data_IF_725073305442
#
_entry.id   IF_725073305442
#
_cell.length_a   1.000
_cell.length_b   1.000
_cell.length_c   1.000
_cell.angle_alpha   90.00
_cell.angle_beta   90.00
_cell.angle_gamma   90.00
#
_symmetry.space_group_name_H-M   'P 1'
#
loop_
_entity.id
_entity.type
_entity.pdbx_description
1 polymer ?
#
# COMPACT_ATOMS: atom_id res chain seq x y z
N UNK A 1 11.69 3.21 9.35
CA UNK A 1 10.91 4.31 9.75
C UNK A 1 11.27 5.47 9.19
N UNK A 2 10.38 6.14 8.12
CA UNK A 2 10.17 7.15 7.36
C UNK A 2 10.54 8.71 8.70
N UNK A 3 10.71 9.59 8.18
CA UNK A 3 10.57 11.04 9.05
C UNK A 3 9.87 12.08 8.54
N UNK A 4 9.58 12.70 9.38
CA UNK A 4 8.30 14.07 8.73
C UNK A 4 8.62 14.64 7.64
N UNK A 5 10.30 14.44 7.08
CA UNK A 5 10.55 15.44 5.65
C UNK A 5 10.57 14.51 4.38
N UNK A 6 10.31 12.92 4.71
CA UNK A 6 10.20 11.87 4.05
C UNK A 6 8.62 12.04 3.68
N UNK A 7 7.80 11.99 4.62
CA UNK A 7 6.57 11.84 4.43
C UNK A 7 5.60 13.16 3.82
N UNK A 8 6.57 14.48 3.60
CA UNK A 8 5.87 15.66 3.16
C UNK A 8 6.60 15.16 1.78
N UNK A 9 7.88 14.77 1.31
CA UNK A 9 8.46 14.45 0.38
C UNK A 9 7.92 13.43 -0.67
N UNK A 10 7.04 12.41 0.33
CA UNK A 10 6.13 11.03 -0.38
C UNK A 10 5.03 11.72 -0.71
N UNK A 11 4.03 12.93 0.12
CA UNK A 11 3.15 13.21 -0.32
C UNK A 11 3.25 14.30 -1.63
N UNK A 12 4.86 14.79 -1.66
CA UNK A 12 4.62 15.99 -3.05
C UNK A 12 4.55 15.09 -4.61
N UNK A 13 5.73 13.65 -3.76
CA UNK A 13 5.35 12.84 -5.23
C UNK A 13 4.04 12.53 -5.67
N UNK A 14 3.15 12.29 -4.26
CA UNK A 14 2.22 11.34 -5.09
C UNK A 14 1.45 12.21 -5.69
N UNK A 15 1.11 13.94 -5.57
CA UNK A 15 0.36 14.48 -5.83
C UNK A 15 0.65 15.12 -7.36
N UNK A 16 2.07 15.50 -7.55
CA UNK A 16 2.92 15.33 -8.96
C UNK A 16 2.67 14.15 -9.95
N UNK A 17 2.55 13.11 -9.41
CA UNK A 17 2.30 11.98 -10.66
C UNK A 17 1.05 11.58 -10.52
N UNK A 18 -0.28 12.06 -9.74
CA UNK A 18 -1.78 12.24 -10.40
C UNK A 18 -0.98 13.61 -11.04
N UNK A 19 -0.94 14.72 -10.98
CA UNK A 19 -1.03 15.83 -12.12
C UNK A 19 0.20 15.76 -13.48
N UNK A 20 0.46 14.92 -13.42
CA UNK A 20 1.22 14.19 -14.78
C UNK A 20 0.68 13.27 -15.36
N UNK A 21 -0.15 12.56 -14.93
CA UNK A 21 -0.66 11.27 -15.20
C UNK A 21 -2.09 11.39 -15.60
N UNK A 22 -3.03 12.45 -14.79
CA UNK A 22 -4.45 12.44 -15.48
C UNK A 22 -4.78 14.07 -16.17
N UNK A 23 -5.62 14.32 -16.88
CA UNK A 23 -6.25 15.19 -16.61
C UNK A 23 -7.74 15.53 -17.01
N UNK A 24 -8.27 16.79 -17.25
CA UNK A 24 -9.53 17.43 -17.11
C UNK A 24 -10.10 17.43 -16.03
N UNK A 25 -11.55 16.97 -16.12
CA UNK A 25 -12.31 16.73 -14.94
C UNK A 25 -12.20 15.57 -14.06
N UNK A 26 -11.55 15.02 -14.47
CA UNK A 26 -10.86 13.87 -13.44
C UNK A 26 -9.77 13.86 -12.67
N UNK A 27 -8.42 14.80 -13.31
CA UNK A 27 -7.58 15.41 -12.84
C UNK A 27 -8.14 16.51 -11.39
N UNK A 28 -9.08 17.04 -12.07
CA UNK A 28 -9.34 18.21 -10.60
C UNK A 28 -10.16 17.23 -9.30
N UNK A 29 -11.15 16.41 -9.71
CA UNK A 29 -11.89 15.53 -8.77
C UNK A 29 -10.99 14.67 -8.13
N UNK A 30 -9.97 13.82 -8.70
CA UNK A 30 -8.66 13.27 -7.93
C UNK A 30 -8.34 14.25 -6.79
N UNK A 31 -7.60 15.09 -7.24
CA UNK A 31 -6.98 16.36 -6.56
C UNK A 31 -8.05 16.78 -5.61
N UNK A 32 -9.28 16.98 -5.77
CA UNK A 32 -10.41 17.42 -4.66
C UNK A 32 -10.33 16.09 -3.13
N UNK A 33 -10.36 14.77 -3.96
CA UNK A 33 -10.40 13.97 -2.57
C UNK A 33 -9.31 13.85 -2.34
N UNK A 34 -7.74 13.90 -2.90
CA UNK A 34 -6.75 13.88 -2.21
C UNK A 34 -6.53 14.81 -1.21
N UNK A 35 -6.72 16.54 -1.46
CA UNK A 35 -6.96 17.17 -0.67
C UNK A 35 -7.93 17.06 0.68
N UNK A 36 -8.83 16.53 -0.09
CA UNK A 36 -9.52 15.83 1.10
C UNK A 36 -9.35 14.55 2.63
N UNK A 37 -8.26 14.09 2.02
CA UNK A 37 -7.92 13.01 2.65
C UNK A 37 -6.51 13.03 3.15
N UNK A 38 -5.92 14.53 2.55
CA UNK A 38 -4.53 14.88 3.07
C UNK A 38 -4.24 14.48 4.42
N UNK A 39 -4.26 14.61 5.25
CA UNK A 39 -3.74 14.40 6.72
C UNK A 39 -3.94 13.28 7.48
N UNK A 40 -5.04 12.38 6.97
CA UNK A 40 -5.14 11.39 6.91
C UNK A 40 -4.29 10.44 6.33
N UNK A 41 -4.09 10.61 4.98
CA UNK A 41 -2.91 9.89 4.28
C UNK A 41 -2.03 9.69 4.56
N UNK A 42 -1.34 11.13 4.41
CA UNK A 42 -0.14 11.22 4.82
C UNK A 42 0.76 10.46 6.20
N UNK A 43 -0.23 10.55 7.23
CA UNK A 43 0.30 9.59 7.94
C UNK A 43 -0.80 8.78 8.72
N UNK A 44 -1.33 7.54 7.60
CA UNK A 44 -1.97 6.18 7.84
C UNK A 44 -0.18 5.38 7.64
N UNK A 45 -0.66 4.25 8.67
CA UNK A 45 0.13 2.69 8.34
C UNK A 45 -0.29 2.55 6.71
N UNK A 46 0.84 1.65 6.16
CA UNK A 46 -0.38 0.79 5.33
C UNK A 46 -0.54 -0.87 5.74
N UNK A 47 -0.05 -1.32 6.91
CA UNK A 47 -1.00 -2.50 7.32
C UNK A 47 -1.28 -1.90 8.78
N UNK A 48 -2.04 -2.82 9.75
CA UNK A 48 -1.91 -2.48 11.07
C UNK A 48 -1.14 -3.39 11.84
N UNK A 49 0.14 -4.23 11.24
CA UNK A 49 0.85 -5.41 12.02
C UNK A 49 2.20 -5.05 12.01
N UNK A 50 3.09 -4.69 12.69
CA UNK A 50 4.59 -4.67 12.30
C UNK A 50 5.31 -5.50 11.56
N UNK A 51 5.39 -6.88 11.44
CA UNK A 51 5.74 -7.64 10.59
C UNK A 51 5.28 -7.71 9.21
N UNK A 52 3.98 -7.10 8.69
CA UNK A 52 3.38 -7.28 7.20
C UNK A 52 4.73 -5.98 6.70
N UNK A 53 3.87 -5.03 6.13
CA UNK A 53 4.36 -4.13 5.71
C UNK A 53 4.28 -2.65 6.10
N UNK A 54 5.71 -1.77 6.09
CA UNK A 54 4.92 -0.25 6.00
C UNK A 54 4.06 0.12 7.30
N UNK A 55 3.81 -0.18 8.24
CA UNK A 55 3.26 -0.06 9.72
C UNK A 55 3.86 0.87 10.64
N UNK A 56 3.78 2.00 10.03
CA UNK A 56 4.20 3.24 10.75
C UNK A 56 3.34 4.62 9.59
N UNK A 57 3.78 5.44 10.09
CA UNK A 57 3.14 6.85 9.83
C UNK A 57 3.64 6.98 8.80
N UNK A 58 3.03 7.42 7.59
CA UNK A 58 3.33 7.85 6.33
C UNK A 58 3.84 6.32 4.87
N UNK A 59 3.55 5.00 6.10
CA UNK A 59 3.75 4.21 5.28
C UNK A 59 2.62 3.64 3.65
N UNK A 60 1.72 4.42 4.65
CA UNK A 60 0.84 4.19 3.00
C UNK A 60 1.20 4.85 1.98
N UNK A 61 1.46 5.82 1.78
CA UNK A 61 1.47 6.98 0.69
C UNK A 61 2.91 6.19 0.37
N UNK A 62 4.16 5.59 1.18
CA UNK A 62 5.12 5.09 0.77
C UNK A 62 5.16 3.57 -0.41
N UNK A 63 4.28 3.06 0.24
CA UNK A 63 4.03 1.99 -0.15
C UNK A 63 3.03 1.80 -1.20
N UNK A 64 1.88 2.84 -1.75
CA UNK A 64 1.44 2.80 -3.07
C UNK A 64 2.21 3.71 -3.63
N UNK A 65 3.37 4.56 -3.72
CA UNK A 65 4.00 4.67 -4.11
C UNK A 65 4.64 4.13 -4.97
N UNK A 66 5.69 2.66 -4.13
CA UNK A 66 6.71 1.88 -4.65
C UNK A 66 5.18 0.27 -5.66
N UNK A 67 4.33 0.51 -5.22
CA UNK A 67 3.37 -0.04 -6.19
C UNK A 67 3.26 0.26 -7.00
N UNK A 68 3.29 1.58 -7.51
CA UNK A 68 2.82 2.27 -8.78
C UNK A 68 4.62 1.84 -9.91
N UNK A 69 5.44 2.22 -8.75
CA UNK A 69 7.01 2.06 -9.55
C UNK A 69 6.85 0.42 -9.89
N UNK A 70 6.77 -0.49 -9.14
CA UNK A 70 6.77 -1.56 -9.83
C UNK A 70 5.86 -2.27 -10.94
N UNK A 71 4.64 -1.33 -10.71
CA UNK A 71 3.41 -1.92 -11.50
C UNK A 71 4.15 -1.71 -13.55
N UNK A 72 4.39 -0.68 -13.10
CA UNK A 72 5.54 -0.07 -14.51
C UNK A 72 6.54 -0.56 -14.54
N UNK A 73 7.29 -1.49 -14.02
CA UNK A 73 8.68 -2.25 -14.14
C UNK A 73 7.91 -3.77 -15.05
N UNK A 74 7.11 -3.98 -13.95
CA UNK A 74 6.29 -4.90 -14.38
C UNK A 74 5.55 -5.41 -15.92
N UNK A 75 4.51 -4.21 -16.19
CA UNK A 75 4.35 -3.89 -17.12
C UNK A 75 5.22 -3.58 -18.50
N UNK A 76 6.56 -3.01 -18.51
CA UNK A 76 7.48 -3.10 -19.39
C UNK A 76 8.12 -4.59 -18.99
N UNK A 77 8.17 -5.82 -18.15
CA UNK A 77 8.98 -6.71 -18.43
C UNK A 77 8.12 -7.76 -19.21
N UNK A 78 6.21 -7.67 -19.21
CA UNK A 78 5.33 -8.04 -19.99
C UNK A 78 5.33 -8.04 -21.10
N UNK A 79 5.68 -6.64 -21.21
CA UNK A 79 5.15 -6.42 -23.08
C UNK A 79 6.70 -6.72 -23.48
N UNK A 80 7.86 -6.60 -23.10
CA UNK A 80 9.33 -7.03 -23.55
C UNK A 80 9.30 -8.70 -23.85
N UNK A 81 8.41 -9.39 -23.15
CA UNK A 81 8.16 -10.91 -23.65
C UNK A 81 7.04 -11.12 -24.38
N UNK A 82 6.45 -10.16 -25.17
CA UNK A 82 5.31 -10.43 -26.01
C UNK A 82 3.87 -10.56 -25.52
N UNK A 83 3.92 -10.40 -23.86
CA UNK A 83 2.00 -10.22 -23.59
C UNK A 83 1.49 -8.98 -24.18
N UNK A 84 0.22 -9.43 -24.45
CA UNK A 84 -0.72 -8.29 -25.12
C UNK A 84 -1.19 -7.37 -23.86
N UNK A 85 -0.53 -6.06 -24.13
CA UNK A 85 -1.39 -5.10 -23.42
C UNK A 85 -1.93 -3.77 -23.64
N UNK A 86 -2.10 -4.34 -25.04
CA UNK A 86 -2.87 -3.06 -25.96
C UNK A 86 -4.00 -2.67 -25.56
N UNK A 87 -4.84 -3.32 -24.55
CA UNK A 87 -6.11 -3.58 -24.36
C UNK A 87 -6.80 -2.82 -23.09
N UNK A 88 -5.55 -1.95 -22.91
CA UNK A 88 -5.68 -0.76 -21.60
C UNK A 88 -4.22 0.07 -21.54
N UNK A 89 -4.64 1.32 -21.12
CA UNK A 89 -3.03 2.11 -20.94
C UNK A 89 -2.81 1.94 -19.74
N UNK A 90 -1.45 2.68 -19.82
CA UNK A 90 -0.49 3.12 -18.51
C UNK A 90 -1.37 3.61 -17.73
N UNK A 91 -2.27 4.65 -18.35
CA UNK A 91 -2.58 5.29 -17.29
C UNK A 91 -3.68 4.88 -15.99
N UNK A 92 -4.34 3.90 -17.07
CA UNK A 92 -5.54 3.01 -16.00
C UNK A 92 -4.45 1.79 -15.25
N UNK A 93 -3.31 1.64 -15.41
CA UNK A 93 -2.54 0.85 -14.75
C UNK A 93 -2.25 2.00 -13.68
N UNK A 94 -1.38 2.90 -13.84
CA UNK A 94 -1.11 3.98 -12.64
C UNK A 94 -2.63 4.35 -11.62
N UNK A 95 -3.62 4.34 -12.35
CA UNK A 95 -5.22 4.94 -11.59
C UNK A 95 -5.01 3.53 -10.60
N UNK A 96 -5.05 1.93 -11.14
CA UNK A 96 -5.81 0.84 -10.61
C UNK A 96 -4.27 0.95 -9.24
N UNK A 97 -3.05 1.04 -9.45
CA UNK A 97 -2.28 0.68 -8.88
C UNK A 97 -1.86 2.39 -7.30
N UNK A 98 -2.63 3.30 -7.73
CA UNK A 98 -2.81 4.45 -6.59
C UNK A 98 -3.53 4.23 -5.57
N UNK A 99 -4.78 3.53 -6.58
CA UNK A 99 -6.18 3.39 -5.57
C UNK A 99 -6.59 2.00 -5.03
N UNK A 100 -5.43 0.88 -5.16
CA UNK A 100 -5.99 -0.44 -5.03
C UNK A 100 -6.12 -0.50 -3.59
N UNK A 101 -5.56 0.43 -2.71
CA UNK A 101 -5.50 0.67 -1.31
C UNK A 101 -6.09 1.65 -0.59
N UNK A 102 -6.39 2.22 -1.28
CA UNK A 102 -7.28 3.81 -0.93
C UNK A 102 -8.70 3.48 0.10
N UNK A 103 -8.80 2.53 0.49
CA UNK A 103 -9.90 2.42 1.17
C UNK A 103 -9.36 2.07 2.12
N UNK A 104 -7.73 1.89 2.95
CA UNK A 104 -6.92 2.21 4.19
C UNK A 104 -6.97 3.27 4.79
N UNK A 105 -7.44 4.63 3.82
CA UNK A 105 -7.31 5.84 4.36
C UNK A 105 -8.43 6.12 5.29
N UNK A 106 -9.98 5.36 5.44
CA UNK A 106 -10.93 4.98 6.10
C UNK A 106 -12.07 5.73 5.54
N UNK A 107 -13.34 5.95 6.18
CA UNK A 107 -14.26 6.31 5.18
C UNK A 107 -14.28 8.08 4.99
N UNK A 108 -15.18 8.42 4.66
CA UNK A 108 -15.37 10.15 4.34
C UNK A 108 -14.89 10.87 5.71
N UNK A 109 -15.28 10.37 7.05
CA UNK A 109 -15.19 10.98 7.94
C UNK A 109 -14.23 10.78 9.43
N UNK A 110 -14.02 9.01 9.36
CA UNK A 110 -12.99 8.50 9.93
C UNK A 110 -11.96 8.26 9.36
N UNK A 111 -10.73 7.57 10.25
CA UNK A 111 -9.79 6.75 9.72
C UNK A 111 -9.67 5.24 9.75
N UNK A 112 -9.25 4.29 9.21
CA UNK A 112 -9.13 3.13 8.85
C UNK A 112 -8.79 2.21 10.08
N UNK A 113 -7.64 3.01 10.54
CA UNK A 113 -7.18 2.45 11.64
C UNK A 113 -6.60 3.54 12.70
N UNK A 114 -6.84 2.74 13.99
CA UNK A 114 -6.63 3.68 15.45
C UNK A 114 -5.32 2.89 16.00
N UNK A 115 -4.95 3.71 16.86
CA UNK A 115 -3.90 3.19 17.74
C UNK A 115 -4.42 2.18 18.36
N UNK A 116 -3.75 0.46 18.82
CA UNK A 116 -3.95 -0.70 19.33
C UNK A 116 -3.74 -0.53 20.77
N UNK A 117 -5.19 -0.01 21.84
CA UNK A 117 -4.66 0.12 23.24
C UNK A 117 -3.70 -0.96 24.04
N UNK A 118 -4.12 -2.43 23.52
CA UNK A 118 -3.49 -3.64 23.83
C UNK A 118 -2.36 -3.50 24.07
N UNK A 119 -1.46 -3.11 25.19
CA UNK A 119 -0.08 -3.54 25.17
C UNK A 119 0.41 -4.67 24.79
N UNK A 120 -0.54 -5.79 25.18
CA UNK A 120 -0.19 -6.82 25.09
C UNK A 120 -0.34 -7.76 23.42
N UNK A 121 -1.09 -7.37 22.55
CA UNK A 121 -1.33 -7.04 21.20
C UNK A 121 -0.19 -6.33 20.58
N UNK A 122 0.47 -5.46 20.99
CA UNK A 122 1.59 -4.92 20.46
C UNK A 122 2.93 -5.53 20.91
N UNK A 123 2.98 -5.43 21.78
CA UNK A 123 4.13 -6.40 22.35
C UNK A 123 4.50 -7.55 21.39
N UNK A 124 3.18 -8.51 21.70
CA UNK A 124 3.57 -10.19 21.39
C UNK A 124 3.01 -10.58 19.80
N UNK A 125 2.44 -9.57 19.41
CA UNK A 125 1.98 -9.82 17.96
C UNK A 125 2.55 -8.76 17.17
N UNK A 126 2.86 -7.79 18.00
CA UNK A 126 3.70 -6.37 16.63
C UNK A 126 1.78 -5.76 15.91
N UNK A 127 0.82 -5.98 16.90
CA UNK A 127 -0.56 -5.42 16.23
C UNK A 127 -0.49 -3.52 16.77
N UNK A 128 0.06 -2.79 16.06
CA UNK A 128 0.62 -1.23 16.23
C UNK A 128 -1.18 -0.99 16.26
N UNK A 129 -1.77 -0.98 15.39
CA UNK A 129 -3.02 -0.54 14.78
C UNK A 129 -3.94 -1.46 14.55
N UNK A 130 -5.12 -0.96 15.07
CA UNK A 130 -6.39 -1.91 14.69
C UNK A 130 -7.55 -1.45 13.58
N UNK A 131 -8.60 -1.54 13.16
CA UNK A 131 -9.64 -1.61 12.17
C UNK A 131 -10.09 -0.63 13.42
N UNK A 132 -10.74 0.25 12.88
CA UNK A 132 -11.52 1.73 13.50
C UNK A 132 -12.85 0.99 13.17
N UNK A 133 -13.62 0.38 14.71
CA UNK A 133 -14.60 -0.22 14.49
C UNK A 133 -15.69 0.89 14.44
N UNK A 134 -15.66 1.81 14.78
CA UNK A 134 -16.98 3.20 13.99
C UNK A 134 -17.44 3.13 12.83
N UNK A 135 -16.67 2.44 11.60
CA UNK A 135 -16.62 3.04 10.56
C UNK A 135 -17.55 1.40 10.15
N UNK A 136 -18.32 1.50 8.78
CA UNK A 136 -18.92 0.64 8.02
C UNK A 136 -17.54 -0.45 7.74
N UNK A 137 -18.18 -1.65 8.10
CA UNK A 137 -16.99 -2.77 7.40
C UNK A 137 -17.11 -2.49 6.00
N UNK A 138 -15.98 -2.71 5.30
CA UNK A 138 -15.69 -3.05 3.69
C UNK A 138 -14.54 -3.48 3.43
N UNK A 139 -14.14 -4.24 2.70
CA UNK A 139 -12.87 -4.17 2.25
C UNK A 139 -12.06 -3.16 1.86
N UNK A 140 -10.54 -3.28 1.80
CA UNK A 140 -9.86 -2.10 1.10
C UNK A 140 -10.44 -1.52 -0.22
N UNK A 141 -10.40 -2.14 -0.62
CA UNK A 141 -10.42 -2.80 -2.28
C UNK A 141 -12.22 -1.65 -2.67
N UNK A 142 -13.23 -2.62 -1.95
CA UNK A 142 -14.42 -1.82 -1.68
C UNK A 142 -15.34 -0.84 -1.42
N UNK A 143 -14.19 -0.18 -0.93
CA UNK A 143 -14.05 1.06 -0.04
C UNK A 143 -13.38 2.15 -1.08
N UNK A 144 -12.36 1.56 -1.73
CA UNK A 144 -11.98 2.87 -2.39
C UNK A 144 -12.52 2.84 -3.39
N UNK A 145 -13.19 2.08 -4.14
CA UNK A 145 -14.15 2.03 -5.02
C UNK A 145 -15.36 2.81 -4.59
N UNK A 146 -15.89 2.85 -3.77
CA UNK A 146 -17.04 3.76 -2.98
C UNK A 146 -16.54 4.85 -2.96
N UNK A 147 -15.02 5.09 -2.27
CA UNK A 147 -15.04 6.68 -1.81
C UNK A 147 -14.55 7.35 -3.76
N UNK A 148 -14.23 6.67 -4.73
CA UNK A 148 -13.88 7.21 -5.65
C UNK A 148 -15.49 7.64 -6.33
N UNK A 149 -16.33 6.51 -6.26
CA UNK A 149 -18.23 7.13 -6.45
C UNK A 149 -18.22 7.98 -6.26
N UNK A 150 -18.11 8.39 -4.55
CA UNK A 150 -18.48 10.27 -3.69
C UNK A 150 -18.08 11.06 -4.15
N UNK A 151 -16.73 11.15 -4.83
CA UNK A 151 -16.06 11.98 -5.30
C UNK A 151 -16.44 12.12 -6.90
N UNK A 152 -17.66 11.01 -7.20
CA UNK A 152 -18.00 11.22 -8.82
C UNK A 152 -16.69 11.43 -9.69
N UNK A 153 -16.01 10.00 -9.36
CA UNK A 153 -14.34 9.95 -10.17
C UNK A 153 -15.16 8.95 -10.81
N UNK A 154 -14.86 8.74 -12.13
CA UNK A 154 -15.51 7.89 -13.35
C UNK A 154 -13.91 6.78 -13.62
N UNK A 155 -13.93 5.27 -13.62
CA UNK A 155 -13.21 4.05 -13.81
C UNK A 155 -13.39 3.33 -14.19
N UNK A 156 -13.02 2.94 -15.51
CA UNK A 156 -13.12 1.77 -16.70
C UNK A 156 -12.92 0.39 -15.41
N UNK A 157 -13.84 -0.76 -16.31
CA UNK A 157 -13.61 -1.99 -16.29
C UNK A 157 -12.44 -2.13 -15.68
N UNK A 158 -11.51 -1.79 -16.47
CA UNK A 158 -10.45 -2.64 -15.88
C UNK A 158 -9.18 -2.14 -14.81
N UNK A 159 -9.55 -0.67 -14.64
CA UNK A 159 -8.76 -0.03 -13.37
C UNK A 159 -9.82 -0.83 -12.31
N UNK A 160 -11.51 -0.88 -12.42
CA UNK A 160 -12.20 -1.56 -11.47
C UNK A 160 -11.58 -2.96 -10.68
N UNK A 161 -10.68 -3.27 -11.99
CA UNK A 161 -10.64 -4.90 -11.79
C UNK A 161 -9.32 -5.13 -11.44
N UNK A 162 -8.67 -4.19 -11.73
CA UNK A 162 -7.33 -3.71 -11.08
C UNK A 162 -7.16 -3.34 -9.62
N UNK A 163 -7.86 -2.83 -9.35
CA UNK A 163 -8.50 -1.99 -7.56
C UNK A 163 -8.84 -4.00 -7.11
N UNK A 164 -9.85 -4.07 -7.62
CA UNK A 164 -10.46 -5.04 -6.64
C UNK A 164 -9.72 -6.36 -6.76
N UNK A 165 -9.20 -6.73 -7.59
CA UNK A 165 -8.22 -8.13 -7.68
C UNK A 165 -6.86 -7.71 -7.32
N UNK A 166 -6.10 -6.66 -6.52
CA UNK A 166 -4.98 -6.30 -6.44
C UNK A 166 -4.54 -7.64 -5.12
N UNK A 167 -5.14 -7.68 -4.35
CA UNK A 167 -4.53 -8.74 -3.10
C UNK A 167 -4.81 -10.38 -3.97
N UNK A 168 -4.46 -10.16 -5.29
CA UNK A 168 -4.72 -11.69 -5.85
C UNK A 168 -5.32 -13.07 -5.31
N UNK A 169 -4.46 -14.23 -4.57
CA UNK A 169 -5.11 -15.04 -4.39
C UNK A 169 -4.83 -14.98 -2.84
N UNK A 170 -4.30 -14.05 -2.19
CA UNK A 170 -4.77 -13.98 -0.84
C UNK A 170 -6.35 -13.74 -0.86
N UNK A 171 -6.92 -13.19 -1.42
CA UNK A 171 -8.25 -13.06 -1.39
C UNK A 171 -9.26 -13.97 -2.23
N UNK A 172 -10.06 -15.09 -1.33
CA UNK A 172 -10.21 -16.14 -1.75
C UNK A 172 -11.45 -15.54 -2.96
N UNK A 173 -11.95 -14.52 -2.61
CA UNK A 173 -13.37 -14.38 -3.35
C UNK A 173 -12.48 -13.71 -5.19
N UNK A 174 -11.20 -13.90 -5.22
CA UNK A 174 -10.57 -13.49 -6.62
C UNK A 174 -9.92 -14.40 -6.91
N UNK A 175 -10.39 -15.93 -6.48
CA UNK A 175 -10.03 -17.19 -7.39
C UNK A 175 -10.73 -17.32 -8.52
N UNK A 176 -12.22 -17.50 -8.88
CA UNK A 176 -12.41 -17.30 -10.04
C UNK A 176 -12.44 -16.73 -10.76
N UNK A 177 -11.61 -15.22 -11.03
CA UNK A 177 -10.84 -14.77 -11.65
C UNK A 177 -9.61 -14.79 -12.38
N UNK A 178 -9.08 -15.02 -11.63
CA UNK A 178 -7.35 -15.16 -11.69
C UNK A 178 -7.52 -16.83 -12.16
N UNK A 179 -7.78 -17.39 -11.59
CA UNK A 179 -7.20 -19.12 -11.75
C UNK A 179 -8.38 -19.28 -13.15
N UNK A 180 -8.80 -19.20 -13.88
CA UNK A 180 -9.06 -19.52 -14.53
C UNK A 180 -9.07 -19.53 -16.35
N UNK A 181 -8.57 -20.30 -16.91
CA UNK A 181 -8.24 -20.61 -18.44
C UNK A 181 -9.18 -21.04 -19.58
N UNK A 182 -10.19 -20.52 -19.03
CA UNK A 182 -11.42 -20.66 -20.18
C UNK A 182 -11.21 -19.04 -20.80
N UNK A 183 -11.38 -19.08 -21.57
CA UNK A 183 -11.22 -17.73 -23.08
C UNK A 183 -12.61 -17.44 -22.95
N UNK A 184 -13.69 -17.97 -22.47
CA UNK A 184 -15.12 -16.98 -22.52
C UNK A 184 -15.46 -16.30 -20.96
N UNK A 185 -14.40 -16.62 -20.07
CA UNK A 185 -15.13 -16.26 -18.59
C UNK A 185 -13.77 -16.07 -18.07
N UNK A 186 -11.94 -15.62 -19.01
CA UNK A 186 -11.11 -15.35 -18.48
C UNK A 186 -11.15 -13.58 -18.24
N UNK A 187 -9.86 -13.06 -17.56
CA UNK A 187 -9.90 -11.50 -17.93
C UNK A 187 -9.08 -11.43 -19.06
N UNK A 188 -10.17 -9.99 -19.33
CA UNK A 188 -9.86 -9.65 -20.99
C UNK A 188 -8.27 -9.14 -20.78
N UNK A 189 -7.76 -8.69 -20.03
CA UNK A 189 -6.39 -7.71 -20.09
C UNK A 189 -5.86 -8.73 -18.89
N UNK A 190 -4.64 -7.68 -18.51
CA UNK A 190 -3.35 -8.33 -18.00
C UNK A 190 -3.10 -7.55 -16.60
N UNK A 191 -3.75 -6.08 -16.53
CA UNK A 191 -3.60 -5.09 -15.46
C UNK A 191 -3.73 -5.88 -14.37
N UNK A 192 -4.63 -6.59 -14.03
CA UNK A 192 -5.09 -7.64 -12.60
C UNK A 192 -3.77 -7.72 -11.86
N UNK A 193 -3.76 -8.77 -13.03
CA UNK A 193 -2.21 -9.70 -13.02
C UNK A 193 -1.10 -9.03 -12.64
N UNK A 194 -0.58 -7.77 -13.56
CA UNK A 194 0.61 -6.72 -13.04
C UNK A 194 0.42 -6.20 -11.79
N UNK A 195 -0.35 -5.82 -11.47
CA UNK A 195 -0.38 -4.66 -9.69
C UNK A 195 -0.82 -5.81 -8.96
N UNK A 196 -1.25 -7.12 -9.21
CA UNK A 196 -0.87 -8.09 -7.95
C UNK A 196 0.23 -8.31 -8.07
N UNK A 197 0.94 -8.83 -8.98
CA UNK A 197 2.53 -8.60 -8.48
C UNK A 197 3.60 -7.97 -8.31
N UNK A 198 2.85 -6.60 -8.55
CA UNK A 198 3.35 -5.16 -7.92
C UNK A 198 3.26 -5.24 -6.40
N UNK A 199 1.86 -5.61 -6.09
CA UNK A 199 1.58 -4.95 -4.24
C UNK A 199 2.47 -6.53 -4.08
N UNK A 200 2.17 -7.55 -4.38
CA UNK A 200 3.00 -9.15 -3.64
C UNK A 200 4.76 -8.72 -3.54
N UNK A 201 5.30 -8.34 -4.61
CA UNK A 201 6.64 -7.59 -4.88
C UNK A 201 7.10 -6.58 -3.63
N UNK A 202 6.12 -5.75 -3.63
CA UNK A 202 6.25 -4.68 -2.75
C UNK A 202 6.33 -5.10 -1.52
N UNK A 203 5.51 -5.72 -1.04
CA UNK A 203 5.34 -6.15 0.17
C UNK A 203 6.48 -6.83 0.47
N UNK A 204 7.09 -7.47 0.01
CA UNK A 204 7.83 -9.06 0.46
C UNK A 204 9.06 -8.06 0.39
N UNK A 205 9.77 -7.05 -0.37
CA UNK A 205 10.58 -6.46 -0.26
C UNK A 205 10.68 -5.49 1.06
N UNK A 206 9.33 -4.94 1.39
CA UNK A 206 9.48 -4.05 2.48
C UNK A 206 9.66 -4.71 4.10
N UNK A 207 8.78 -6.08 3.72
CA UNK A 207 9.23 -7.05 4.96
C UNK A 207 11.03 -7.47 5.27
N UNK A 208 11.34 -7.46 4.13
CA UNK A 208 12.88 -7.98 3.98
C UNK A 208 12.90 -7.08 4.36
N UNK A 209 13.13 -5.78 4.05
CA UNK A 209 13.95 -4.38 4.46
C UNK A 209 13.34 -3.98 6.44
N UNK A 210 12.22 -4.09 6.58
CA UNK A 210 11.80 -4.60 8.00
C UNK A 210 12.77 -5.62 8.67
N UNK A 211 12.74 -6.67 8.47
CA UNK A 211 13.45 -7.94 8.70
C UNK A 211 15.06 -7.39 9.05
N UNK A 212 16.15 -6.83 8.43
CA UNK A 212 17.02 -6.42 8.18
C UNK A 212 17.65 -5.26 9.17
N UNK A 213 16.30 -4.01 9.50
CA UNK A 213 16.64 -3.22 10.41
C UNK A 213 16.49 -3.46 11.51
N UNK A 214 15.97 -4.26 11.94
CA UNK A 214 15.23 -5.02 13.23
C UNK A 214 16.41 -5.63 13.62
N UNK A 215 17.03 -6.96 12.71
CA UNK A 215 18.44 -7.66 13.22
C UNK A 215 19.56 -6.78 13.29
N UNK A 216 19.65 -5.55 12.74
CA UNK A 216 20.92 -4.55 12.55
C UNK A 216 20.48 -3.80 14.41
N UNK A 217 19.25 -3.44 14.30
CA UNK A 217 19.01 -2.46 15.66
C UNK A 217 19.37 -3.68 17.12
N UNK A 218 19.07 -4.75 17.03
CA UNK A 218 19.22 -6.08 18.04
C UNK A 218 20.93 -5.94 17.99
N UNK A 219 21.67 -6.33 16.88
CA UNK A 219 22.95 -6.46 16.97
C UNK A 219 23.72 -5.48 17.67
N UNK A 220 23.15 -3.79 17.26
CA UNK A 220 24.31 -2.86 18.03
C UNK A 220 23.31 -2.60 19.25
N UNK A 221 22.27 -2.91 19.87
CA UNK A 221 21.97 -3.02 21.49
C UNK A 221 22.77 -4.08 22.14
N UNK A 222 23.08 -4.96 21.26
CA UNK A 222 23.78 -6.02 22.32
C UNK A 222 24.93 -5.77 22.41
N UNK A 223 25.69 -5.00 21.27
CA UNK A 223 26.98 -4.52 21.30
C UNK A 223 27.21 -3.54 22.22
N UNK A 224 26.34 -2.42 22.45
CA UNK A 224 26.08 -1.55 23.74
C UNK A 224 25.97 -2.02 24.69
N UNK A 225 25.21 -3.16 25.12
CA UNK A 225 25.24 -3.66 26.91
C UNK A 225 26.36 -4.64 27.26
N UNK A 226 27.19 -4.76 25.90
CA UNK A 226 28.65 -5.73 26.23
C UNK A 226 29.38 -4.70 26.45
N UNK A 227 29.39 -3.45 25.92
CA UNK A 227 30.57 -2.22 26.19
C UNK A 227 30.41 -1.88 27.64
N UNK A 228 29.14 -1.71 27.76
CA UNK A 228 28.41 -1.22 29.38
C UNK A 228 29.08 -2.33 30.10
N UNK A 229 28.61 -3.91 30.23
CA UNK A 229 28.97 -4.74 31.26
C UNK A 229 30.15 -4.37 31.20
N UNK A 230 31.38 -4.66 29.92
CA UNK A 230 32.82 -3.89 30.50
C UNK A 230 33.07 -2.88 30.97
N UNK A 231 32.76 -1.93 31.20
CA UNK A 231 32.80 -0.48 31.31
C UNK A 231 32.61 -0.45 33.06
N UNK A 232 31.64 -1.43 33.32
CA UNK A 232 31.00 -1.81 35.28
C UNK A 232 32.07 -2.74 35.10
N UNK A 233 32.08 -3.82 34.86
CA UNK A 233 33.21 -4.68 35.47
C UNK A 233 35.06 -4.21 35.99
N UNK A 234 35.44 -2.96 35.03
CA UNK A 234 36.21 -2.25 35.32
C UNK A 234 36.52 -1.34 36.68
N UNK A 235 35.14 -1.11 36.82
CA UNK A 235 34.86 -0.33 37.95
C UNK A 235 35.44 -1.40 39.48
N UNK A 236 35.22 -2.76 39.32
CA UNK A 236 34.93 -3.05 40.32
C UNK A 236 36.44 -3.99 40.86
N UNK A 237 37.40 -3.92 39.89
CA UNK A 237 38.48 -4.61 40.13
C UNK A 237 39.79 -3.44 40.31
#
# INVERSE_FOLDING_TARGET
>A
MINEKQIQENWDKLIQLIEDTFDGDRKEKLLKMYKHFKDRMMFAPASGTEHFHSCYPGGYVQHVLNIVHYAKKFYDVWKDNGAYVDNYTVEELIFAALHHDLGKAGDLEEDNYIPNNSEWHRKNQGKIYVDNPNIQYLSPPDRGLWILSEFGITYSVNEMLGIRLADGLYDEGNTRYLKTFNKDKGLKCNLPYILHHADMTTTRIEYEQWLHQNDEQETKQEEKLKEIKNEFDKLFV
#
